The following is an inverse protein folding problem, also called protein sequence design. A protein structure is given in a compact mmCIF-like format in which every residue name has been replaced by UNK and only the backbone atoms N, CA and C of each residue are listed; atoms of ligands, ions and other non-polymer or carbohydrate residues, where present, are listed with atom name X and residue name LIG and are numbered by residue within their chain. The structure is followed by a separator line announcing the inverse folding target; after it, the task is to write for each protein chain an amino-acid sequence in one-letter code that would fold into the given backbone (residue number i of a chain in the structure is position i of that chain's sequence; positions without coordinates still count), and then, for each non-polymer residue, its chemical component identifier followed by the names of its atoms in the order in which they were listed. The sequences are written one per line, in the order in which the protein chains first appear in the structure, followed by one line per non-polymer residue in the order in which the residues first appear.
data_IF_632242624037
#
_entry.id   IF_632242624037
#
_cell.length_a   1.000
_cell.length_b   1.000
_cell.length_c   1.000
_cell.angle_alpha   90.00
_cell.angle_beta   90.00
_cell.angle_gamma   90.00
#
_symmetry.space_group_name_H-M   'P 1'
#
loop_
_entity.id
_entity.type
_entity.pdbx_description
1 polymer ?
#
# COMPACT_ATOMS: atom_id res chain seq x y z
N UNK A 1 -1.90 3.55 26.56
CA UNK A 1 -0.86 4.41 25.34
C UNK A 1 -0.40 5.41 26.44
N UNK A 2 -0.36 6.44 26.43
CA UNK A 2 0.52 7.98 27.07
C UNK A 2 1.15 7.58 28.33
N UNK A 3 0.98 6.51 29.49
CA UNK A 3 2.07 6.05 30.50
C UNK A 3 2.80 5.42 30.29
N UNK A 4 2.77 4.33 29.29
CA UNK A 4 3.68 3.63 29.10
C UNK A 4 5.33 4.34 27.98
N UNK A 5 4.97 5.25 27.12
CA UNK A 5 5.41 5.95 26.73
C UNK A 5 6.51 6.79 27.55
N UNK A 6 5.80 7.70 28.48
CA UNK A 6 6.59 7.97 29.39
C UNK A 6 7.51 7.42 30.78
N UNK A 7 7.08 6.30 30.86
CA UNK A 7 8.02 5.86 31.48
C UNK A 7 9.23 4.87 30.88
N UNK A 8 8.86 4.62 29.64
CA UNK A 8 9.88 4.32 28.91
C UNK A 8 11.12 5.42 28.39
N UNK A 9 10.14 6.82 28.07
CA UNK A 9 11.70 7.50 28.11
C UNK A 9 12.14 7.92 29.44
N UNK A 10 11.42 8.09 30.69
CA UNK A 10 11.90 8.12 31.81
C UNK A 10 13.34 6.91 32.40
N UNK A 11 13.37 6.08 31.32
CA UNK A 11 14.05 4.98 31.76
C UNK A 11 15.40 5.26 30.59
N UNK A 12 15.01 5.63 29.80
CA UNK A 12 15.91 5.66 28.88
C UNK A 12 16.76 7.07 28.63
N UNK A 13 15.86 8.21 29.33
CA UNK A 13 17.08 9.06 30.01
C UNK A 13 18.09 8.80 31.19
N UNK A 14 17.44 7.79 31.90
CA UNK A 14 18.56 7.35 33.25
C UNK A 14 19.73 6.54 32.65
N UNK A 15 19.19 5.56 31.54
CA UNK A 15 20.04 4.98 30.97
C UNK A 15 21.36 5.83 30.50
N UNK A 16 20.71 7.14 29.70
CA UNK A 16 21.73 7.91 28.83
C UNK A 16 22.46 9.09 29.89
N UNK A 17 22.53 9.02 31.07
CA UNK A 17 23.09 10.08 32.38
C UNK A 17 23.56 9.02 33.14
N UNK A 18 23.42 7.48 33.28
CA UNK A 18 24.34 6.38 33.65
C UNK A 18 25.70 6.45 32.69
N UNK A 19 25.77 6.32 31.36
CA UNK A 19 26.41 5.97 30.22
C UNK A 19 27.39 7.01 29.98
N UNK A 20 26.97 8.48 30.24
CA UNK A 20 27.72 10.03 30.40
C UNK A 20 28.52 9.72 31.33
N UNK A 21 28.17 9.15 32.91
CA UNK A 21 28.85 9.03 34.37
C UNK A 21 30.06 8.13 34.17
N UNK A 22 29.41 7.03 33.27
CA UNK A 22 30.53 5.75 32.51
C UNK A 22 31.79 5.89 32.28
N UNK A 23 31.29 6.95 31.17
CA UNK A 23 32.29 7.59 30.18
C UNK A 23 32.86 8.50 30.64
N UNK A 24 32.49 9.34 31.52
CA UNK A 24 33.65 10.17 32.32
C UNK A 24 34.64 9.84 33.05
N UNK A 25 34.14 8.50 33.86
CA UNK A 25 34.74 8.21 34.87
C UNK A 25 36.00 7.39 33.97
N UNK A 26 35.67 6.75 33.02
CA UNK A 26 36.54 5.88 31.97
C UNK A 26 37.53 6.97 31.54
N UNK A 27 37.23 7.92 30.98
CA UNK A 27 37.99 9.32 30.76
C UNK A 27 39.02 9.45 31.91
N UNK A 28 38.73 9.82 33.34
CA UNK A 28 39.40 10.11 34.51
C UNK A 28 40.08 9.15 34.69
N UNK A 29 40.00 7.92 34.52
CA UNK A 29 41.09 6.86 34.47
C UNK A 29 42.16 6.79 33.47
N UNK A 30 41.38 7.28 32.23
CA UNK A 30 42.71 7.43 31.17
C UNK A 30 43.68 8.44 31.94
N UNK A 31 43.44 9.93 32.12
CA UNK A 31 43.89 11.01 32.78
C UNK A 31 44.87 10.66 34.03
N UNK A 32 44.33 10.06 34.58
CA UNK A 32 45.06 9.48 35.96
C UNK A 32 46.24 8.36 35.38
N UNK A 33 46.04 7.54 34.51
CA UNK A 33 47.12 6.74 34.23
C UNK A 33 48.53 7.46 33.31
N UNK A 34 47.78 8.16 32.69
CA UNK A 34 48.69 9.14 31.87
C UNK A 34 49.68 10.24 32.86
N UNK A 35 49.17 10.69 33.69
CA UNK A 35 49.42 11.43 34.71
C UNK A 35 50.68 10.45 35.69
N UNK A 36 50.26 9.09 35.41
CA UNK A 36 50.72 8.15 36.37
C UNK A 36 52.22 7.64 35.48
N UNK A 37 52.05 7.49 34.24
CA UNK A 37 53.03 7.53 33.55
C UNK A 37 54.21 8.19 33.37
N UNK A 38 53.39 9.50 33.36
CA UNK A 38 54.74 10.95 33.09
C UNK A 38 55.79 10.78 34.73
N UNK A 39 54.77 10.93 35.70
CA UNK A 39 55.65 10.78 36.93
C UNK A 39 56.50 9.51 36.82
N UNK A 40 56.14 8.54 36.09
CA UNK A 40 57.17 7.28 36.25
C UNK A 40 58.63 7.74 35.67
N UNK A 41 57.89 8.50 34.51
CA UNK A 41 58.93 9.00 33.48
C UNK A 41 60.11 10.25 33.87
N UNK A 42 59.16 10.80 35.05
CA UNK A 42 60.23 11.84 35.53
C UNK A 42 60.99 11.19 36.77
N UNK A 43 60.51 10.19 37.50
CA UNK A 43 61.32 9.35 38.56
C UNK A 43 62.73 8.49 38.27
N UNK A 44 62.31 7.92 36.54
CA UNK A 44 63.02 7.60 36.15
C UNK A 44 64.51 8.48 35.40
N UNK A 45 64.31 9.19 34.97
CA UNK A 45 65.13 10.23 34.21
C UNK A 45 66.24 11.13 35.42
N UNK A 46 65.45 11.47 36.65
CA UNK A 46 66.00 11.31 38.43
C UNK A 46 67.13 10.66 38.73
N UNK A 47 66.71 9.28 38.04
CA UNK A 47 67.40 8.44 38.53
C UNK A 47 68.98 8.45 37.84
N UNK A 48 69.26 8.91 36.68
CA UNK A 48 70.16 8.85 35.88
C UNK A 48 71.35 10.09 35.56
N UNK A 49 70.48 11.15 36.76
CA UNK A 49 70.90 12.21 37.16
C UNK A 49 71.90 12.46 38.97
N UNK A 50 71.53 11.37 39.28
CA UNK A 50 71.53 11.62 41.31
C UNK A 50 72.52 10.62 41.39
N UNK A 51 73.89 10.89 41.76
CA UNK A 51 74.99 10.18 41.85
C UNK A 51 74.78 9.36 44.11
N UNK A 52 73.76 9.72 44.91
CA UNK A 52 73.65 9.52 46.07
C UNK A 52 73.01 8.30 46.26
N UNK A 53 73.02 7.55 47.54
CA UNK A 53 72.38 6.62 48.09
C UNK A 53 71.00 6.39 48.33
N UNK A 54 70.16 5.31 47.67
CA UNK A 54 69.00 5.12 47.44
C UNK A 54 67.93 5.54 48.69
N UNK A 55 67.58 7.27 48.83
CA UNK A 55 66.45 7.00 49.72
C UNK A 55 65.08 6.52 49.84
N UNK A 56 64.94 5.56 51.12
CA UNK A 56 63.49 4.97 51.49
C UNK A 56 62.68 4.83 51.17
N UNK A 57 62.45 6.46 51.48
CA UNK A 57 60.95 7.09 50.83
C UNK A 57 61.11 7.23 49.67
N UNK A 58 61.94 7.30 49.04
CA UNK A 58 61.82 7.56 47.14
C UNK A 58 61.08 6.08 46.36
N UNK A 59 62.12 4.61 46.93
CA UNK A 59 61.37 3.75 46.93
C UNK A 59 60.21 3.44 47.15
N UNK A 60 60.00 3.67 48.26
CA UNK A 60 58.09 3.78 48.36
C UNK A 60 57.30 4.53 47.57
N UNK A 61 57.76 5.63 47.30
CA UNK A 61 56.82 6.53 46.14
C UNK A 61 56.87 5.62 44.94
N UNK A 62 57.69 5.45 44.54
CA UNK A 62 57.80 4.36 43.15
C UNK A 62 56.60 2.82 43.44
N UNK A 63 56.79 1.95 44.65
CA UNK A 63 56.23 1.36 44.74
C UNK A 63 54.82 1.16 44.56
N UNK A 64 53.92 2.48 45.29
CA UNK A 64 52.98 3.38 45.49
C UNK A 64 52.28 3.77 43.99
N UNK A 65 53.09 4.07 43.32
CA UNK A 65 53.13 4.39 41.58
C UNK A 65 53.02 3.36 40.87
N UNK A 66 53.49 2.80 41.01
CA UNK A 66 53.59 1.11 40.25
C UNK A 66 52.37 0.03 40.27
N UNK A 67 51.99 0.13 41.87
CA UNK A 67 50.75 -0.15 42.17
C UNK A 67 49.25 0.38 41.81
N UNK A 68 49.33 1.71 41.82
CA UNK A 68 48.56 2.72 41.25
C UNK A 68 48.20 2.81 39.76
N UNK A 69 49.22 2.03 38.92
CA UNK A 69 49.51 2.09 37.24
C UNK A 69 48.69 0.60 36.94
N UNK A 70 48.87 -0.43 37.82
CA UNK A 70 47.84 -1.44 38.31
C UNK A 70 46.68 -1.24 37.83
N UNK A 71 46.40 -0.93 38.94
CA UNK A 71 44.85 -0.65 39.48
C UNK A 71 44.27 -0.08 38.69
N UNK A 72 44.90 1.07 38.11
CA UNK A 72 44.04 1.72 36.49
C UNK A 72 43.91 1.19 35.70
N UNK A 73 45.02 0.46 35.15
CA UNK A 73 44.97 -0.31 33.97
C UNK A 73 44.14 -1.56 34.17
N UNK A 74 44.11 -2.37 35.15
CA UNK A 74 43.02 -3.59 35.28
C UNK A 74 41.88 -2.90 35.45
N UNK A 75 41.26 -1.71 35.87
CA UNK A 75 40.05 -1.25 35.87
C UNK A 75 39.54 -0.86 34.31
N UNK A 76 40.70 -0.40 33.51
CA UNK A 76 39.92 0.45 32.50
C UNK A 76 40.28 -1.21 31.42
N UNK A 77 41.04 -2.21 31.74
CA UNK A 77 40.84 -3.86 31.36
C UNK A 77 39.52 -3.93 31.14
N UNK A 78 38.23 -3.91 32.79
CA UNK A 78 37.76 -4.67 33.02
C UNK A 78 36.42 -3.83 32.30
N UNK A 79 36.42 -2.43 31.79
CA UNK A 79 35.69 -1.65 31.01
C UNK A 79 35.98 -1.69 30.12
N UNK A 80 36.55 -1.83 28.88
CA UNK A 80 36.61 -2.72 27.80
C UNK A 80 36.38 -4.12 27.54
N UNK A 81 36.55 -5.22 28.37
CA UNK A 81 36.00 -6.12 28.38
C UNK A 81 34.07 -6.75 28.92
N UNK A 82 33.53 -5.45 29.75
CA UNK A 82 32.20 -4.81 29.69
C UNK A 82 31.67 -4.79 28.59
N UNK A 83 32.15 -3.57 28.13
CA UNK A 83 32.01 -2.64 26.76
C UNK A 83 31.81 -3.31 25.50
N UNK A 84 33.02 -4.50 25.58
CA UNK A 84 33.39 -6.02 25.00
C UNK A 84 31.91 -6.97 24.70
N UNK A 85 31.79 -6.94 26.05
CA UNK A 85 30.61 -7.88 26.09
C UNK A 85 28.73 -7.47 25.22
N UNK A 86 28.74 -5.95 26.15
CA UNK A 86 27.69 -5.21 24.99
C UNK A 86 27.47 -5.63 24.13
N UNK A 87 29.04 -5.15 23.43
CA UNK A 87 28.28 -4.89 21.90
C UNK A 87 28.34 -6.52 21.12
N UNK A 88 29.37 -7.25 21.65
CA UNK A 88 28.74 -8.86 21.39
C UNK A 88 27.31 -9.10 21.63
N UNK A 89 26.88 -9.12 22.34
CA UNK A 89 25.13 -9.19 23.07
C UNK A 89 24.21 -8.57 22.04
N UNK A 90 24.83 -6.99 21.64
CA UNK A 90 23.78 -6.08 20.83
C UNK A 90 24.13 -6.96 19.41
N UNK A 91 25.21 -7.30 18.79
CA UNK A 91 25.14 -7.94 17.63
C UNK A 91 24.80 -9.51 17.27
N UNK A 92 24.76 -10.46 18.69
CA UNK A 92 24.01 -11.43 18.65
C UNK A 92 22.49 -10.47 18.41
N UNK A 93 21.90 -10.31 19.31
CA UNK A 93 20.05 -9.59 19.48
C UNK A 93 19.73 -9.46 18.04
N UNK A 94 20.53 -8.53 17.42
CA UNK A 94 20.44 -8.34 15.75
C UNK A 94 20.65 -9.17 14.76
N UNK A 95 21.35 -10.50 15.50
CA UNK A 95 21.56 -11.68 14.43
C UNK A 95 20.32 -12.22 14.40
N UNK A 96 19.83 -12.63 15.52
CA UNK A 96 18.49 -13.01 15.94
C UNK A 96 17.38 -12.44 15.10
N UNK A 97 16.98 -10.72 15.46
CA UNK A 97 15.85 -10.72 14.73
C UNK A 97 16.57 -10.46 13.22
N UNK A 98 18.02 -10.57 12.44
CA UNK A 98 17.59 -10.34 11.44
C UNK A 98 17.17 -12.15 10.89
N UNK A 99 17.34 -13.49 12.10
CA UNK A 99 16.50 -14.71 11.76
C UNK A 99 15.05 -14.86 11.85
N UNK A 100 14.61 -14.15 13.02
CA UNK A 100 13.39 -13.71 12.71
C UNK A 100 12.21 -13.14 11.88
N UNK A 101 13.21 -12.07 11.02
CA UNK A 101 12.52 -11.09 9.80
C UNK A 101 12.41 -12.27 8.85
N UNK A 102 13.98 -12.73 8.55
CA UNK A 102 13.79 -14.07 7.47
C UNK A 102 13.16 -15.00 7.67
N UNK A 103 13.02 -15.57 9.13
CA UNK A 103 11.46 -16.88 8.45
C UNK A 103 10.18 -15.87 8.90
N UNK A 104 9.91 -14.92 9.04
CA UNK A 104 8.27 -14.01 8.69
C UNK A 104 8.42 -14.16 7.73
N UNK A 105 9.42 -13.33 6.57
CA UNK A 105 8.84 -13.33 5.15
C UNK A 105 8.61 -14.77 4.44
N UNK A 106 9.40 -15.59 5.03
CA UNK A 106 9.30 -16.86 4.34
C UNK A 106 8.19 -17.73 4.80
N UNK A 107 7.31 -17.46 5.64
CA UNK A 107 6.49 -18.13 6.55
C UNK A 107 5.37 -17.14 5.25
N UNK A 108 4.98 -16.42 5.44
CA UNK A 108 4.17 -14.99 4.80
C UNK A 108 4.42 -15.74 2.92
N UNK A 109 5.57 -15.94 2.51
CA UNK A 109 5.04 -16.58 0.81
C UNK A 109 4.43 -17.99 1.13
N UNK A 110 5.73 -18.92 1.64
CA UNK A 110 4.94 -20.56 2.07
C UNK A 110 3.62 -20.76 2.32
N UNK A 111 2.91 -19.93 3.27
CA UNK A 111 1.39 -19.45 3.48
C UNK A 111 0.74 -19.55 2.89
N UNK A 112 1.02 -18.72 1.81
CA UNK A 112 0.36 -18.80 0.21
C UNK A 112 -0.09 -19.87 -0.57
N UNK A 113 0.68 -21.08 -0.36
CA UNK A 113 0.76 -22.68 -0.63
C UNK A 113 0.62 -22.96 0.21
N UNK A 114 -0.11 -22.81 1.76
CA UNK A 114 -0.66 -23.73 2.60
C UNK A 114 0.63 -24.58 3.10
N UNK A 115 1.65 -24.36 2.82
CA UNK A 115 2.71 -25.24 2.94
C UNK A 115 3.25 -25.24 4.52
N UNK A 116 3.18 -23.97 5.23
CA UNK A 116 3.89 -23.77 6.74
C UNK A 116 2.56 -23.48 7.68
N UNK A 117 2.80 -23.97 9.08
CA UNK A 117 1.72 -23.39 9.76
C UNK A 117 2.23 -21.41 10.08
N UNK A 118 1.95 -21.07 9.68
CA UNK A 118 2.24 -19.70 9.75
C UNK A 118 1.34 -19.23 11.57
N UNK A 119 0.91 -19.88 12.22
CA UNK A 119 0.89 -19.09 13.83
C UNK A 119 2.10 -20.41 14.56
N UNK A 120 2.29 -21.47 14.16
CA UNK A 120 3.73 -21.64 14.51
C UNK A 120 4.71 -20.96 14.85
N UNK A 121 5.13 -20.43 13.39
CA UNK A 121 6.33 -19.88 12.88
C UNK A 121 6.39 -18.52 13.69
N UNK A 122 5.14 -17.49 13.90
CA UNK A 122 4.56 -16.53 14.25
C UNK A 122 5.46 -16.92 15.58
N UNK A 123 4.59 -17.72 16.62
CA UNK A 123 4.92 -18.22 17.96
C UNK A 123 6.41 -18.27 18.27
N UNK A 124 6.86 -18.90 17.26
CA UNK A 124 8.81 -18.75 17.37
C UNK A 124 9.55 -17.74 17.40
N UNK A 125 9.06 -16.71 16.13
CA UNK A 125 9.51 -15.70 16.02
C UNK A 125 9.60 -14.88 17.61
N UNK A 126 7.90 -14.83 18.00
CA UNK A 126 7.63 -14.02 19.09
C UNK A 126 8.31 -14.26 20.57
N UNK A 127 9.20 -15.03 20.42
CA UNK A 127 9.66 -15.68 21.70
C UNK A 127 10.46 -14.99 21.74
N UNK A 128 10.59 -13.98 23.04
CA UNK A 128 11.67 -12.77 23.57
C UNK A 128 12.99 -13.28 24.37
N UNK A 129 13.27 -14.35 24.42
CA UNK A 129 14.51 -15.24 24.77
C UNK A 129 15.92 -15.40 23.73
N UNK A 130 16.37 -14.79 24.08
CA UNK A 130 17.47 -14.51 23.31
C UNK A 130 18.80 -15.67 23.27
N UNK A 131 18.28 -16.51 24.37
CA UNK A 131 19.48 -17.80 24.63
C UNK A 131 19.81 -18.19 23.51
N UNK A 132 21.05 -19.46 23.23
CA UNK A 132 21.81 -20.15 22.45
C UNK A 132 20.84 -21.23 22.01
N UNK A 133 19.59 -21.92 22.78
CA UNK A 133 18.53 -22.76 22.49
C UNK A 133 17.12 -21.67 21.48
N UNK A 134 17.12 -20.65 21.46
CA UNK A 134 16.25 -20.66 20.69
C UNK A 134 17.05 -19.67 19.43
N UNK A 135 18.41 -19.76 19.69
CA UNK A 135 18.81 -19.44 18.11
C UNK A 135 19.11 -20.95 17.48
N UNK A 136 18.86 -22.00 18.17
CA UNK A 136 18.96 -23.43 17.18
C UNK A 136 17.43 -23.69 16.80
N UNK A 137 16.86 -23.23 17.39
CA UNK A 137 15.51 -23.17 16.85
C UNK A 137 15.11 -22.31 15.67
N UNK A 138 15.18 -21.47 15.87
CA UNK A 138 14.96 -20.32 14.68
C UNK A 138 15.94 -20.72 13.43
N UNK A 139 17.47 -20.96 13.73
CA UNK A 139 18.01 -21.85 12.95
C UNK A 139 17.39 -22.96 11.77
N UNK A 140 17.18 -23.80 12.57
CA UNK A 140 16.34 -25.21 12.49
C UNK A 140 15.23 -24.63 11.43
N UNK A 141 14.00 -23.65 12.05
CA UNK A 141 12.92 -22.99 11.23
C UNK A 141 13.32 -22.69 10.17
N UNK A 142 14.19 -22.22 10.52
CA UNK A 142 14.77 -20.98 9.14
C UNK A 142 15.50 -21.86 7.93
N UNK A 143 15.94 -22.76 8.09
CA UNK A 143 16.58 -24.13 7.15
C UNK A 143 15.20 -25.19 6.93
N UNK A 144 14.68 -25.44 7.59
CA UNK A 144 13.17 -25.78 7.16
C UNK A 144 12.68 -25.12 6.13
N UNK A 145 12.49 -24.03 5.99
CA UNK A 145 11.54 -22.67 5.40
C UNK A 145 12.57 -22.60 4.33
N UNK A 146 13.62 -22.38 4.25
CA UNK A 146 14.43 -22.25 3.02
C UNK A 146 14.81 -23.79 2.26
N UNK A 147 14.35 -24.83 2.59
CA UNK A 147 14.31 -26.33 2.04
C UNK A 147 12.78 -26.23 1.26
N UNK A 148 12.08 -25.77 1.94
CA UNK A 148 10.43 -25.99 1.26
C UNK A 148 10.84 -24.88 0.13
N UNK A 149 10.59 -24.03 0.21
CA UNK A 149 10.78 -22.70 -0.44
C UNK A 149 11.47 -23.21 -2.07
N UNK A 150 12.99 -23.93 -1.73
CA UNK A 150 14.13 -24.83 -3.09
C UNK A 150 12.88 -25.63 -3.52
N UNK A 151 12.19 -26.51 -2.66
CA UNK A 151 11.36 -27.43 -3.22
C UNK A 151 10.39 -27.16 -4.14
N UNK A 152 9.96 -26.19 -3.49
CA UNK A 152 8.46 -25.64 -4.05
C UNK A 152 8.68 -24.34 -5.01
N UNK A 153 9.97 -24.54 -5.30
CA UNK A 153 10.12 -22.79 -6.27
C UNK A 153 9.58 -22.50 -7.64
N UNK A 154 9.04 -23.60 -8.67
CA UNK A 154 8.18 -23.46 -9.34
C UNK A 154 7.23 -22.65 -9.34
N UNK A 155 6.15 -23.97 -7.98
CA UNK A 155 4.68 -23.35 -7.41
C UNK A 155 4.69 -21.75 -6.95
N UNK A 156 5.66 -21.08 -6.23
CA UNK A 156 5.80 -20.00 -5.84
C UNK A 156 6.15 -18.84 -6.85
N UNK A 157 7.15 -19.48 -8.10
CA UNK A 157 6.97 -18.34 -9.21
C UNK A 157 5.69 -18.46 -9.59
N UNK A 158 4.62 -19.77 -10.28
CA UNK A 158 4.30 -19.53 -11.05
C UNK A 158 2.84 -18.95 -10.20
N UNK A 159 2.56 -19.27 -9.01
CA UNK A 159 1.81 -18.38 -7.91
C UNK A 159 2.32 -16.66 -8.17
N UNK A 160 2.85 -16.22 -7.87
CA UNK A 160 3.85 -14.73 -7.86
C UNK A 160 3.46 -14.22 -9.20
N UNK A 161 3.73 -15.03 -10.26
CA UNK A 161 3.21 -14.79 -11.90
C UNK A 161 1.60 -14.36 -11.92
N UNK A 162 0.27 -15.55 -11.02
CA UNK A 162 -0.33 -15.36 -11.34
C UNK A 162 -0.90 -13.69 -10.54
N UNK A 163 -0.69 -14.07 -9.52
CA UNK A 163 -0.93 -12.19 -8.26
C UNK A 163 -0.42 -11.07 -9.58
N UNK A 164 0.90 -11.17 -10.02
CA UNK A 164 1.49 -10.38 -10.97
C UNK A 164 0.21 -9.85 -11.98
N UNK A 165 -0.28 -10.44 -12.57
CA UNK A 165 -1.24 -10.58 -13.90
C UNK A 165 -2.52 -10.15 -13.44
N UNK A 166 -2.94 -10.56 -11.90
CA UNK A 166 -4.20 -10.07 -11.54
C UNK A 166 -3.96 -8.55 -11.05
N UNK A 167 -2.52 -7.86 -10.48
CA UNK A 167 -2.45 -6.72 -10.31
C UNK A 167 -2.19 -5.87 -11.31
N UNK A 168 -1.65 -6.26 -12.46
CA UNK A 168 -1.64 -6.08 -13.87
C UNK A 168 -2.67 -5.18 -14.93
N UNK A 169 -4.27 -6.20 -14.28
CA UNK A 169 -5.50 -6.44 -14.98
C UNK A 169 -6.11 -5.27 -13.98
N UNK A 170 -5.85 -5.09 -12.00
CA UNK A 170 -6.58 -3.96 -11.53
C UNK A 170 -5.95 -2.62 -11.91
N UNK A 171 -3.90 -3.02 -12.49
CA UNK A 171 -3.74 -1.16 -12.45
C UNK A 171 -3.90 -0.86 -14.38
N UNK A 172 -4.69 -1.97 -14.67
CA UNK A 172 -4.42 -1.67 -15.95
C UNK A 172 -2.72 -1.27 -17.22
N UNK A 173 -1.99 -2.00 -16.37
CA UNK A 173 -0.84 -1.14 -16.39
C UNK A 173 -0.19 -3.54 -16.77
N UNK A 174 0.24 -3.48 -17.96
CA UNK A 174 0.69 -4.76 -18.25
C UNK A 174 2.17 -4.14 -18.83
N UNK A 175 2.93 -5.17 -17.72
CA UNK A 175 4.47 -4.48 -17.84
C UNK A 175 4.82 -5.46 -19.16
N UNK A 176 5.93 -4.42 -20.07
CA UNK A 176 6.18 -4.75 -20.90
C UNK A 176 6.69 -6.29 -21.27
N UNK A 177 6.24 -6.79 -22.17
CA UNK A 177 6.41 -8.62 -22.54
C UNK A 177 7.15 -8.78 -22.64
N UNK A 178 8.29 -8.93 -21.66
CA UNK A 178 9.66 -9.49 -21.70
C UNK A 178 10.45 -9.76 -20.54
N UNK A 179 11.14 -11.17 -20.79
CA UNK A 179 11.97 -11.57 -19.89
C UNK A 179 12.19 -12.07 -18.26
N UNK A 180 11.11 -12.71 -18.00
CA UNK A 180 11.03 -13.76 -16.86
C UNK A 180 10.61 -15.25 -18.32
N UNK A 181 12.36 -15.29 -18.17
CA UNK A 181 12.86 -16.80 -18.76
C UNK A 181 12.55 -18.34 -18.48
N UNK A 182 11.02 -18.43 -19.05
CA UNK A 182 10.76 -19.52 -18.73
C UNK A 182 11.63 -20.99 -17.57
N UNK A 183 12.66 -20.79 -18.43
CA UNK A 183 13.56 -21.90 -18.42
C UNK A 183 14.81 -22.09 -17.58
N UNK A 184 14.72 -21.34 -16.33
CA UNK A 184 15.50 -21.10 -14.92
C UNK A 184 14.72 -20.90 -13.91
N UNK A 185 14.28 -21.49 -13.05
CA UNK A 185 13.84 -21.36 -11.67
C UNK A 185 14.80 -21.36 -10.68
N UNK A 186 15.32 -19.83 -10.30
CA UNK A 186 15.77 -19.79 -9.40
C UNK A 186 15.21 -18.86 -8.47
N UNK A 187 16.03 -18.62 -7.06
CA UNK A 187 15.33 -18.12 -5.93
C UNK A 187 15.61 -16.66 -5.92
N UNK A 188 16.83 -15.65 -7.44
CA UNK A 188 17.04 -15.10 -7.58
C UNK A 188 15.41 -14.33 -8.53
N UNK A 189 15.21 -15.19 -8.95
CA UNK A 189 13.84 -14.85 -9.83
C UNK A 189 12.68 -14.77 -9.27
N UNK A 190 12.64 -15.77 -8.29
CA UNK A 190 11.54 -15.39 -7.13
C UNK A 190 11.47 -14.13 -6.35
N UNK A 191 12.94 -13.81 -5.95
CA UNK A 191 13.00 -12.40 -5.37
C UNK A 191 12.77 -11.34 -6.24
N UNK A 192 13.13 -11.35 -7.71
CA UNK A 192 13.05 -10.23 -8.81
C UNK A 192 11.67 -9.80 -8.72
N UNK A 193 10.52 -11.27 -8.97
CA UNK A 193 9.32 -11.12 -9.15
C UNK A 193 8.45 -10.95 -7.67
N UNK A 194 8.81 -11.06 -6.99
CA UNK A 194 8.03 -10.92 -5.37
C UNK A 194 8.82 -9.07 -5.07
N UNK A 195 9.88 -8.76 -5.70
CA UNK A 195 9.78 -7.28 -5.68
C UNK A 195 8.85 -6.37 -6.80
N UNK A 196 8.96 -6.88 -7.96
CA UNK A 196 8.20 -6.38 -9.05
C UNK A 196 6.62 -6.51 -8.48
N UNK A 197 6.09 -7.54 -7.78
CA UNK A 197 4.47 -7.68 -7.39
C UNK A 197 4.77 -6.45 -6.35
N UNK A 198 5.73 -6.27 -5.15
CA UNK A 198 5.01 -5.50 -4.24
C UNK A 198 5.45 -4.07 -5.14
N UNK A 199 6.00 -3.54 -6.15
CA UNK A 199 6.31 -2.14 -6.98
C UNK A 199 4.76 -1.83 -7.45
N UNK A 200 4.18 -2.44 -8.11
CA UNK A 200 2.28 -2.92 -8.98
C UNK A 200 1.79 -2.55 -7.46
N UNK A 201 1.58 -3.44 -6.14
CA UNK A 201 0.49 -3.20 -5.49
C UNK A 201 1.09 -1.48 -4.82
N UNK A 202 2.36 -1.00 -4.17
CA UNK A 202 2.47 0.09 -4.19
C UNK A 202 2.16 1.05 -4.73
N UNK A 203 2.08 0.79 -6.19
CA UNK A 203 1.35 1.65 -6.99
C UNK A 203 0.53 1.50 -6.83
N UNK A 204 -0.59 0.65 -7.07
CA UNK A 204 -2.04 0.84 -7.03
C UNK A 204 -2.27 1.24 -5.46
N UNK A 205 -2.05 0.99 -4.72
CA UNK A 205 -2.17 1.88 -3.47
C UNK A 205 -2.43 3.08 -3.49
N UNK A 206 -1.22 3.66 -4.09
CA UNK A 206 -0.77 4.98 -3.97
C UNK A 206 -1.25 5.90 -5.00
N UNK A 207 -2.35 5.01 -6.00
CA UNK A 207 -2.99 5.77 -7.08
C UNK A 207 -4.71 5.42 -7.31
N UNK A 208 -5.01 4.50 -5.74
CA UNK A 208 -6.51 4.25 -5.91
C UNK A 208 -7.63 4.54 -5.98
N UNK A 209 -7.43 5.94 -6.21
CA UNK A 209 -8.25 6.84 -6.02
C UNK A 209 -8.69 6.84 -7.99
N UNK A 210 -7.46 7.23 -8.51
CA UNK A 210 -7.84 7.17 -10.40
C UNK A 210 -8.57 6.20 -10.42
N UNK A 211 -7.63 4.76 -10.35
CA UNK A 211 -8.10 3.57 -10.50
C UNK A 211 -9.92 3.51 -10.16
N UNK A 212 -10.05 3.14 -8.93
CA UNK A 212 -11.96 3.79 -8.72
C UNK A 212 -12.62 4.16 -8.99
N UNK A 213 -12.22 5.74 -10.09
CA UNK A 213 -13.04 6.69 -10.79
C UNK A 213 -12.83 6.13 -11.62
N UNK A 214 -11.94 5.63 -12.81
CA UNK A 214 -11.66 5.43 -13.97
C UNK A 214 -12.98 4.48 -14.43
N UNK A 215 -12.66 3.13 -13.09
CA UNK A 215 -13.54 1.60 -13.10
C UNK A 215 -14.98 2.19 -13.54
N UNK A 216 -15.49 3.46 -11.99
CA UNK A 216 -16.52 3.80 -12.11
C UNK A 216 -17.23 4.69 -13.55
N UNK A 217 -16.23 5.40 -14.34
CA UNK A 217 -16.15 5.71 -16.00
C UNK A 217 -16.59 4.55 -16.42
N UNK A 218 -15.69 3.29 -16.65
CA UNK A 218 -15.99 2.74 -17.72
C UNK A 218 -17.50 1.60 -17.95
N UNK A 219 -17.67 1.68 -16.11
CA UNK A 219 -19.32 1.00 -16.20
C UNK A 219 -20.19 1.51 -16.74
N UNK A 220 -20.21 3.31 -16.70
CA UNK A 220 -21.00 3.80 -17.23
C UNK A 220 -20.91 4.28 -18.64
N UNK A 221 -19.98 3.80 -18.94
CA UNK A 221 -19.44 4.07 -20.59
C UNK A 221 -19.77 2.97 -21.47
N UNK A 222 -19.46 1.64 -20.74
CA UNK A 222 -20.11 0.46 -21.45
C UNK A 222 -21.55 0.29 -21.50
N UNK A 223 -22.36 1.06 -19.70
CA UNK A 223 -23.90 1.15 -19.56
C UNK A 223 -24.56 1.65 -20.73
N UNK A 224 -24.10 2.97 -21.50
CA UNK A 224 -24.35 3.53 -22.31
C UNK A 224 -24.28 3.21 -23.76
N UNK A 225 -23.48 2.29 -24.01
CA UNK A 225 -23.44 1.84 -25.39
C UNK A 225 -24.41 0.80 -25.48
N UNK A 226 -24.45 0.36 -24.05
CA UNK A 226 -25.45 -1.20 -24.38
C UNK A 226 -26.99 -0.09 -24.38
N UNK A 227 -27.28 1.03 -23.87
CA UNK A 227 -28.38 1.58 -23.61
C UNK A 227 -28.76 1.85 -25.40
N UNK A 228 -27.22 2.33 -25.94
CA UNK A 228 -27.19 2.56 -27.74
C UNK A 228 -27.64 1.49 -28.47
N UNK A 229 -27.19 0.45 -28.20
CA UNK A 229 -27.24 -0.86 -29.07
C UNK A 229 -28.42 -1.55 -28.71
N UNK A 230 -28.95 -1.18 -27.96
CA UNK A 230 -30.53 -1.42 -27.41
C UNK A 230 -31.64 -0.63 -28.09
N UNK A 231 -31.63 0.96 -28.64
CA UNK A 231 -31.67 1.63 -29.40
C UNK A 231 -32.22 1.01 -30.56
N UNK A 232 -30.96 0.66 -30.79
CA UNK A 232 -30.96 0.26 -33.09
C UNK A 232 -32.08 -0.66 -32.69
N UNK A 233 -32.10 -1.87 -31.91
CA UNK A 233 -33.80 -2.98 -32.17
C UNK A 233 -34.86 -2.92 -32.49
N UNK A 234 -35.26 -3.85 -33.82
CA UNK A 234 -36.86 -3.00 -34.27
C UNK A 234 -37.90 -3.23 -33.66
N UNK A 235 -37.43 -4.39 -32.85
CA UNK A 235 -38.54 -4.80 -31.66
C UNK A 235 -38.63 -4.02 -30.32
N UNK A 236 -37.73 -2.55 -29.92
CA UNK A 236 -37.74 -1.57 -28.98
C UNK A 236 -39.04 -0.85 -28.77
N UNK A 237 -39.74 -1.25 -29.73
CA UNK A 237 -41.33 0.02 -29.29
C UNK A 237 -42.38 -1.45 -28.67
N UNK A 238 -41.87 -2.61 -28.39
CA UNK A 238 -42.63 -3.25 -27.73
C UNK A 238 -42.44 -3.13 -25.79
N UNK A 239 -42.98 -1.87 -25.30
CA UNK A 239 -42.58 -1.38 -24.29
C UNK A 239 -43.55 -1.57 -23.12
N UNK A 240 -43.44 -3.32 -23.06
CA UNK A 240 -44.67 -3.55 -22.20
C UNK A 240 -43.91 -3.30 -20.39
N UNK A 241 -44.30 -2.75 -19.48
CA UNK A 241 -44.16 -2.44 -18.19
C UNK A 241 -43.07 -1.05 -18.38
N UNK A 242 -43.39 -0.15 -19.60
CA UNK A 242 -42.86 0.89 -19.19
C UNK A 242 -40.96 1.27 -18.87
N UNK A 243 -40.42 0.04 -20.00
CA UNK A 243 -39.26 -0.13 -20.07
C UNK A 243 -38.64 1.01 -20.78
N UNK A 244 -39.00 1.79 -21.82
CA UNK A 244 -38.80 2.94 -22.43
C UNK A 244 -38.33 4.05 -21.76
N UNK A 245 -39.44 4.27 -20.27
CA UNK A 245 -39.11 5.35 -19.78
C UNK A 245 -38.32 5.16 -18.89
N UNK A 246 -38.00 3.77 -18.73
CA UNK A 246 -36.60 3.95 -17.57
C UNK A 246 -35.32 3.16 -18.09
N UNK A 247 -35.44 3.28 -19.68
CA UNK A 247 -34.06 3.49 -20.18
C UNK A 247 -33.84 5.21 -20.40
N UNK A 248 -34.81 5.94 -20.70
CA UNK A 248 -34.12 6.98 -21.39
C UNK A 248 -34.17 8.11 -20.03
N UNK A 249 -34.87 7.45 -19.07
CA UNK A 249 -34.01 8.36 -17.39
C UNK A 249 -32.97 7.39 -16.77
N UNK A 250 -32.44 6.47 -17.12
CA UNK A 250 -31.45 5.80 -17.16
C UNK A 250 -30.27 6.37 -18.01
N UNK A 251 -30.22 6.83 -19.15
CA UNK A 251 -29.53 7.62 -20.11
C UNK A 251 -29.28 9.04 -19.95
N UNK A 252 -29.97 10.13 -19.30
CA UNK A 252 -30.04 11.26 -19.00
C UNK A 252 -29.25 10.90 -17.56
N UNK A 253 -29.16 10.23 -16.81
CA UNK A 253 -28.55 9.76 -15.46
C UNK A 253 -26.74 9.59 -15.83
N UNK A 254 -26.64 8.97 -16.79
CA UNK A 254 -25.62 8.59 -17.21
C UNK A 254 -24.94 10.02 -18.00
N UNK A 255 -25.32 10.74 -19.04
CA UNK A 255 -24.89 12.02 -19.02
C UNK A 255 -25.07 13.00 -18.49
N UNK A 256 -25.69 12.90 -16.94
CA UNK A 256 -25.17 13.70 -15.97
C UNK A 256 -23.96 13.29 -15.51
N UNK A 257 -23.79 12.20 -15.21
CA UNK A 257 -22.98 11.34 -13.96
C UNK A 257 -21.65 11.41 -14.79
N UNK A 258 -21.29 10.98 -15.96
CA UNK A 258 -19.90 10.47 -16.92
C UNK A 258 -19.17 11.92 -16.98
N UNK A 259 -19.64 13.47 -17.42
CA UNK A 259 -18.61 14.09 -17.51
C UNK A 259 -18.13 14.99 -15.84
N UNK A 260 -19.16 14.45 -14.88
CA UNK A 260 -18.06 14.74 -13.77
C UNK A 260 -17.69 13.71 -12.78
N UNK A 261 -17.39 12.27 -13.76
CA UNK A 261 -16.63 11.59 -13.38
C UNK A 261 -15.54 11.53 -13.85
N UNK A 262 -15.22 12.02 -15.64
CA UNK A 262 -14.65 12.21 -15.88
C UNK A 262 -13.38 13.60 -15.84
N UNK A 263 -14.25 15.04 -14.98
CA UNK A 263 -13.73 16.07 -14.68
C UNK A 263 -12.83 15.25 -13.22
N UNK A 264 -13.08 14.53 -12.43
CA UNK A 264 -12.85 13.71 -10.96
C UNK A 264 -11.29 13.05 -11.89
N UNK A 265 -11.63 12.27 -12.92
CA UNK A 265 -10.61 11.84 -13.31
C UNK A 265 -9.29 12.78 -13.59
N UNK A 266 -9.92 14.34 -14.70
CA UNK A 266 -8.91 15.03 -14.88
C UNK A 266 -8.06 15.46 -14.08
N UNK A 267 -8.84 16.22 -12.94
CA UNK A 267 -8.22 16.65 -11.17
C UNK A 267 -7.35 15.30 -10.68
N UNK A 268 -7.73 14.57 -10.78
CA UNK A 268 -6.97 13.44 -10.12
C UNK A 268 -5.44 12.80 -10.67
N UNK A 269 -5.61 12.66 -12.12
CA UNK A 269 -4.42 12.73 -13.01
C UNK A 269 -3.23 14.05 -13.30
N UNK A 270 -4.11 15.26 -12.67
CA UNK A 270 -3.01 16.54 -12.87
C UNK A 270 -2.66 16.72 -11.76
N UNK A 271 -2.98 16.16 -10.63
CA UNK A 271 -2.58 15.91 -9.09
C UNK A 271 -1.40 14.97 -9.26
N UNK A 272 -1.57 13.50 -10.40
CA UNK A 272 -0.41 12.82 -10.42
C UNK A 272 0.39 13.23 -11.23
N UNK A 273 0.22 14.42 -12.15
CA UNK A 273 1.30 14.55 -12.96
C UNK A 273 2.45 15.48 -12.39
N UNK A 274 1.50 16.46 -11.87
CA UNK A 274 2.61 17.61 -10.62
C UNK A 274 3.63 16.59 -9.53
N UNK A 275 3.18 15.77 -9.17
CA UNK A 275 3.69 14.93 -8.21
C UNK A 275 5.04 13.98 -8.54
N UNK A 276 4.57 13.66 -9.90
CA UNK A 276 5.86 12.44 -10.52
C UNK A 276 6.02 12.88 -11.79
N UNK A 277 6.01 14.36 -12.52
CA UNK A 277 6.51 14.85 -13.39
C UNK A 277 6.46 14.02 -14.83
N UNK A 278 5.38 12.97 -14.79
CA UNK A 278 4.64 12.41 -15.91
C UNK A 278 3.35 12.39 -15.94
N UNK A 279 2.66 12.36 -17.28
CA UNK A 279 0.96 11.56 -17.47
C UNK A 279 0.64 10.37 -16.62
N UNK A 280 -0.50 10.34 -16.21
CA UNK A 280 -1.11 8.73 -15.33
C UNK A 280 -1.78 8.03 -16.83
N UNK A 281 -0.74 6.42 -16.44
CA UNK A 281 -0.95 6.20 -18.11
C UNK A 281 -1.68 4.58 -17.60
N UNK A 282 -2.61 4.55 -18.97
CA UNK A 282 -3.61 3.43 -18.68
C UNK A 282 -3.28 2.56 -19.84
N UNK A 283 -3.09 1.06 -19.95
CA UNK A 283 -2.74 0.29 -20.88
C UNK A 283 -1.72 0.90 -21.53
N UNK A 284 -0.57 1.68 -21.30
CA UNK A 284 0.50 2.72 -22.35
C UNK A 284 -0.36 3.71 -22.25
N UNK A 285 -0.93 4.17 -22.72
CA UNK A 285 -1.98 4.99 -23.25
C UNK A 285 -1.87 6.22 -22.37
N UNK A 286 -2.18 7.86 -22.48
CA UNK A 286 -2.64 8.79 -21.24
C UNK A 286 -3.63 8.73 -21.02
N UNK A 287 -4.49 8.73 -19.92
CA UNK A 287 -5.66 8.66 -19.52
C UNK A 287 -6.80 9.50 -19.70
N UNK A 288 -6.07 10.46 -20.30
CA UNK A 288 -7.30 11.54 -20.91
C UNK A 288 -7.25 11.48 -22.43
N UNK A 289 -5.95 11.15 -22.99
CA UNK A 289 -5.64 11.39 -24.73
C UNK A 289 -7.02 9.87 -24.44
N UNK A 290 -6.53 8.73 -24.34
CA UNK A 290 -7.90 7.55 -24.17
C UNK A 290 -9.40 8.23 -24.20
N UNK A 291 -9.80 8.72 -22.54
CA UNK A 291 -11.25 9.56 -22.56
C UNK A 291 -11.41 10.01 -23.83
N UNK A 292 -10.81 10.87 -24.80
CA UNK A 292 -10.87 11.85 -26.00
C UNK A 292 -10.99 10.72 -26.88
N UNK A 293 -10.16 9.95 -26.88
CA UNK A 293 -10.02 8.69 -28.27
C UNK A 293 -11.26 8.07 -28.09
N UNK A 294 -12.05 7.49 -27.15
CA UNK A 294 -13.39 6.72 -27.21
C UNK A 294 -14.64 7.73 -27.67
N UNK A 295 -14.45 9.07 -26.86
CA UNK A 295 -15.36 9.99 -27.31
C UNK A 295 -15.54 10.35 -29.07
N UNK A 296 -14.10 10.49 -29.54
CA UNK A 296 -14.11 10.54 -31.03
C UNK A 296 -14.72 9.26 -31.83
N UNK A 297 -14.36 8.20 -31.77
CA UNK A 297 -14.65 6.62 -31.59
C UNK A 297 -16.26 6.45 -31.54
N UNK A 298 -16.34 7.40 -30.69
CA UNK A 298 -18.27 6.73 -30.16
C UNK A 298 -18.91 8.19 -31.19
N UNK A 299 -18.64 9.05 -31.74
CA UNK A 299 -19.32 10.41 -32.04
C UNK A 299 -18.70 9.63 -34.15
N UNK A 300 -17.58 9.52 -34.34
CA UNK A 300 -17.71 8.92 -35.95
C UNK A 300 -18.40 7.32 -36.18
N UNK A 301 -19.02 6.39 -34.91
CA UNK A 301 -19.48 5.16 -34.84
C UNK A 301 -20.81 6.08 -35.33
N UNK A 302 -21.08 7.12 -34.68
CA UNK A 302 -22.91 7.43 -35.27
C UNK A 302 -22.93 8.48 -36.17
N UNK A 303 -22.13 9.20 -36.20
CA UNK A 303 -22.56 9.84 -37.69
C UNK A 303 -22.09 8.74 -39.11
N UNK A 304 -21.27 7.54 -39.07
CA UNK A 304 -21.40 6.95 -39.93
C UNK A 304 -22.77 5.98 -40.01
N UNK A 305 -23.53 5.66 -39.07
CA UNK A 305 -24.76 5.11 -38.57
C UNK A 305 -26.16 6.28 -39.28
N UNK A 306 -25.59 7.21 -39.30
CA UNK A 306 -26.33 8.64 -40.17
C UNK A 306 -26.59 8.81 -41.19
N UNK A 307 -25.30 8.70 -41.74
CA UNK A 307 -25.01 8.72 -43.45
C UNK A 307 -25.20 7.84 -44.06
N UNK A 308 -25.28 6.51 -43.43
CA UNK A 308 -25.72 5.04 -44.04
C UNK A 308 -27.66 5.22 -44.15
N UNK A 309 -27.84 5.57 -43.16
CA UNK A 309 -29.64 5.79 -42.88
C UNK A 309 -29.83 6.76 -44.26
N UNK A 310 -29.18 8.08 -44.20
CA UNK A 310 -29.86 9.00 -45.16
C UNK A 310 -29.09 8.22 -46.61
N UNK A 311 -28.47 7.70 -46.79
CA UNK A 311 -28.25 6.52 -48.40
C UNK A 311 -29.11 6.12 -48.36
N UNK A 312 -29.81 5.39 -47.37
CA UNK A 312 -30.97 4.38 -47.97
C UNK A 312 -32.20 5.02 -47.91
N UNK A 313 -32.25 6.57 -47.71
CA UNK A 313 -33.18 7.24 -48.12
C UNK A 313 -33.55 7.99 -49.44
N UNK A 314 -32.08 7.72 -50.06
CA UNK A 314 -32.02 9.06 -50.95
C UNK A 314 -31.83 7.85 -52.61
N UNK A 315 -31.72 6.53 -52.13
CA UNK A 315 -31.57 5.49 -53.30
C UNK A 315 -32.94 4.78 -53.35
N UNK A 316 -34.18 5.42 -52.75
CA UNK A 316 -35.27 5.30 -53.19
C UNK A 316 -36.65 6.51 -53.20
N UNK A 317 -36.45 6.55 -54.47
CA UNK A 317 -37.52 8.15 -55.14
C UNK A 317 -38.63 7.40 -54.94
N UNK A 318 -39.63 7.34 -53.78
CA UNK A 318 -40.94 6.86 -54.28
C UNK A 318 -41.53 8.56 -54.57
N UNK A 319 -42.43 8.24 -55.24
CA UNK A 319 -43.31 9.55 -55.85
C UNK A 319 -44.49 9.74 -55.00
N UNK A 320 -44.97 11.29 -55.18
CA UNK A 320 -45.82 11.78 -54.26
C UNK A 320 -47.44 10.86 -54.87
N UNK A 321 -47.79 10.40 -54.41
CA UNK A 321 -49.10 9.73 -54.30
C UNK A 321 -50.34 10.78 -53.83
N UNK A 322 -51.03 11.39 -55.19
CA UNK A 322 -51.84 12.09 -55.54
C UNK A 322 -53.24 11.19 -55.26
N UNK A 323 -54.12 11.58 -54.13
CA UNK A 323 -55.34 10.98 -53.90
C UNK A 323 -56.11 12.19 -54.19
N UNK A 324 -57.57 12.55 -54.70
CA UNK A 324 -57.96 13.75 -54.73
C UNK A 324 -59.24 12.86 -54.34
N UNK A 325 -60.18 12.67 -53.46
CA UNK A 325 -61.73 12.64 -53.22
C UNK A 325 -61.94 12.63 -52.07
N UNK A 326 -63.02 13.60 -51.98
CA UNK A 326 -64.17 13.69 -51.23
C UNK A 326 -64.88 13.14 -50.55
N UNK A 327 -65.03 13.05 -48.77
CA UNK A 327 -66.06 13.53 -48.37
C UNK A 327 -66.67 12.92 -46.55
N UNK A 328 -66.45 13.54 -45.73
CA UNK A 328 -66.44 13.64 -44.39
C UNK A 328 -66.31 14.58 -43.30
N UNK A 329 -67.11 16.02 -43.92
CA UNK A 329 -67.01 16.34 -42.88
C UNK A 329 -67.93 15.91 -41.39
N UNK A 330 -67.09 16.11 -40.27
CA UNK A 330 -67.22 16.24 -38.82
C UNK A 330 -66.99 17.46 -38.20
N UNK A 331 -67.38 18.27 -38.37
CA UNK A 331 -67.11 20.06 -37.47
C UNK A 331 -68.15 19.84 -36.39
N UNK A 332 -66.87 19.56 -35.30
CA UNK A 332 -67.28 20.06 -34.00
C UNK A 332 -66.36 21.52 -33.56
N UNK A 333 -66.57 22.43 -33.26
CA UNK A 333 -65.56 23.79 -32.43
C UNK A 333 -66.51 24.18 -31.38
N UNK A 334 -65.96 24.58 -30.34
CA UNK A 334 -66.75 25.25 -29.43
C UNK A 334 -67.70 24.89 -28.85
N UNK A 335 -68.18 24.89 -27.52
CA UNK A 335 -67.53 25.63 -25.98
C UNK A 335 -66.32 24.94 -25.61
N UNK A 336 -65.89 25.10 -24.58
CA UNK A 336 -66.25 26.53 -23.52
C UNK A 336 -64.26 27.45 -22.91
N UNK A 337 -64.47 28.26 -22.30
CA UNK A 337 -63.21 29.28 -21.64
C UNK A 337 -63.30 29.67 -20.27
N UNK A 338 -61.65 28.88 -19.96
CA UNK A 338 -61.28 28.95 -18.72
C UNK A 338 -61.60 29.43 -17.24
N UNK A 339 -61.50 29.16 -15.88
CA UNK A 339 -60.28 29.56 -15.73
C UNK A 339 -59.62 28.33 -14.50
N UNK A 340 -58.24 28.14 -15.01
CA UNK A 340 -56.77 28.68 -13.94
C UNK A 340 -57.59 29.11 -12.47
N UNK A 341 -57.59 28.51 -11.55
CA UNK A 341 -57.44 29.33 -10.17
C UNK A 341 -56.12 28.45 -9.55
N UNK A 342 -55.45 30.14 -8.95
CA UNK A 342 -54.25 30.18 -8.60
C UNK A 342 -54.82 30.41 -7.05
N UNK A 343 -54.00 29.35 -6.33
CA UNK A 343 -53.87 29.71 -4.82
C UNK A 343 -53.05 29.38 -3.76
N UNK A 344 -52.40 29.96 -3.09
CA UNK A 344 -51.09 29.79 -2.01
C UNK A 344 -52.06 30.02 -1.20
N UNK A 345 -51.91 28.42 0.02
CA UNK A 345 -52.29 28.50 1.19
C UNK A 345 -51.23 27.52 1.90
N UNK A 346 -51.01 27.95 2.87
CA UNK A 346 -50.00 26.99 3.42
C UNK A 346 -50.18 25.93 4.08
N UNK A 347 -49.25 24.91 4.22
CA UNK A 347 -48.84 23.64 5.20
C UNK A 347 -49.68 23.62 6.48
N UNK A 348 -50.19 22.69 7.11
CA UNK A 348 -49.58 22.07 8.09
C UNK A 348 -48.90 20.18 8.29
N UNK A 349 -48.13 19.81 8.82
CA UNK A 349 -47.60 18.76 9.41
C UNK A 349 -48.70 18.67 9.46
N UNK A 350 -48.83 17.04 9.81
CA UNK A 350 -49.49 15.87 10.43
C UNK A 350 -48.16 14.63 10.95
N UNK A 351 -47.71 14.57 11.85
CA UNK A 351 -46.96 13.54 12.77
C UNK A 351 -47.65 12.44 13.09
N UNK A 352 -48.46 11.40 12.51
CA UNK A 352 -48.84 10.17 13.52
C UNK A 352 -48.37 9.28 12.42
N UNK A 353 -47.93 7.79 13.01
CA UNK A 353 -47.57 7.44 14.33
C UNK A 353 -47.07 5.94 14.12
N UNK A 354 -45.71 5.58 15.00
CA UNK A 354 -45.21 4.39 14.48
C UNK A 354 -46.40 3.63 16.00
N UNK A 355 -46.14 2.28 15.68
CA UNK A 355 -46.67 0.82 16.42
C UNK A 355 -46.27 0.03 16.39
N UNK A 356 -45.25 -1.04 17.38
CA UNK A 356 -44.34 -2.43 17.02
C UNK A 356 -44.92 -3.32 17.05
N UNK A 357 -44.64 -4.04 15.78
CA UNK A 357 -45.38 -5.14 16.02
C UNK A 357 -44.77 -5.99 17.00
N UNK A 358 -45.17 -6.89 18.18
CA UNK A 358 -44.55 -7.44 19.21
C UNK A 358 -43.98 -8.97 18.75
N UNK A 359 -42.66 -9.73 19.14
CA UNK A 359 -42.17 -10.81 19.22
C UNK A 359 -43.37 -12.02 19.10
N UNK A 360 -42.98 -12.88 18.30
CA UNK A 360 -42.59 -14.64 18.81
C UNK A 360 -41.70 -15.00 18.86
N UNK A 361 -40.99 -15.65 20.13
CA UNK A 361 -39.54 -16.38 19.74
C UNK A 361 -40.39 -17.44 19.54
N UNK A 362 -39.90 -18.94 18.97
CA UNK A 362 -40.03 -20.28 19.53
C UNK A 362 -39.25 -20.89 19.77
N UNK A 363 -38.79 -21.59 20.50
CA UNK A 363 -37.65 -22.39 21.14
C UNK A 363 -37.69 -24.06 21.56
N UNK A 364 -37.79 -24.58 20.62
CA UNK A 364 -37.93 -26.01 20.67
C UNK A 364 -37.32 -26.79 19.23
N UNK A 365 -36.56 -27.80 19.39
CA UNK A 365 -35.41 -28.12 20.66
C UNK A 365 -33.90 -28.48 19.99
#
# INVERSE_FOLDING_TARGET
MGDTEKHKTSVDALCEAWEQKQHKFEMDIRMLLDSAKQLAVQLSKTIESSAEPIDTVRSQQQFKLNYLMIHLTEELQRQNDKTGAKRRLQEWNKSLDKMRLKIAVLAESLSKLGLVDVLAMKKLCELPDNSQQNYEKLSQALQHCEAMRNEHLEALIGHVHTEINEWCELTLQYPSARNYQKDCCTVELLELLEEQLKEIKDYYNANKAIFEVYAKRVRLWTRMEALDEKAKKPNRYQNRGGALLREERERRGINIKLPRIEQQIRELAQDYEQRNGRPFLVQGEAILERIANEWEDYRMAKEQQSAARKKTTSDNPLEPLNNSARSGFISLRKTTSVPYFNSTTASPTWTAKLQPKQRQRERSE
#
